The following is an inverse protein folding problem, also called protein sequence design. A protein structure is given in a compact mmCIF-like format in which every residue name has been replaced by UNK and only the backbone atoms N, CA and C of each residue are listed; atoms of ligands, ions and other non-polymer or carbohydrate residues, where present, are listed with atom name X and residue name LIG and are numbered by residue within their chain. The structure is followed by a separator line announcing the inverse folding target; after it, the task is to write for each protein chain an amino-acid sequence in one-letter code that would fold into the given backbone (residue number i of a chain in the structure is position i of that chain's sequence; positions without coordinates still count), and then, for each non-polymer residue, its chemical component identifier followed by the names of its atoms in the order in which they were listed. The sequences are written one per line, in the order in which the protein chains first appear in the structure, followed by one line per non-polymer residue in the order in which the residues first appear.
data_IF_279397990805
#
_entry.id   IF_279397990805
#
_cell.length_a   1.000
_cell.length_b   1.000
_cell.length_c   1.000
_cell.angle_alpha   90.00
_cell.angle_beta   90.00
_cell.angle_gamma   90.00
#
_symmetry.space_group_name_H-M   'P 1'
#
loop_
_entity.id
_entity.type
_entity.pdbx_description
1 polymer ?
#
# COMPACT_ATOMS: atom_id res chain seq x y z
N UNK A 1 7.49 -25.66 -4.22
CA UNK A 1 6.60 -25.22 -4.48
C UNK A 1 6.03 -23.58 -4.71
N UNK A 2 5.50 -23.57 -3.25
CA UNK A 2 4.87 -22.03 -2.71
C UNK A 2 5.94 -21.18 -3.15
N UNK A 3 7.20 -21.20 -2.91
CA UNK A 3 7.73 -19.75 -3.10
C UNK A 3 8.05 -19.03 -4.20
N UNK A 4 7.87 -20.57 -5.67
CA UNK A 4 8.15 -19.97 -7.22
C UNK A 4 6.93 -19.66 -7.39
N UNK A 5 6.10 -19.90 -6.29
CA UNK A 5 4.39 -19.69 -7.18
C UNK A 5 4.56 -18.20 -6.90
N UNK A 6 4.49 -17.77 -5.11
CA UNK A 6 4.65 -16.74 -4.65
C UNK A 6 5.24 -15.79 -5.56
N UNK A 7 6.63 -16.26 -6.19
CA UNK A 7 7.72 -14.92 -6.85
C UNK A 7 6.87 -14.77 -8.22
N UNK A 8 6.26 -15.72 -8.65
CA UNK A 8 5.48 -14.88 -9.93
C UNK A 8 4.35 -14.56 -9.90
N UNK A 9 3.36 -14.74 -8.73
CA UNK A 9 2.23 -13.87 -8.76
C UNK A 9 2.60 -12.54 -8.19
N UNK A 10 3.48 -12.66 -7.63
CA UNK A 10 4.00 -11.32 -7.24
C UNK A 10 3.62 -10.29 -7.84
N UNK A 11 4.44 -10.55 -9.21
CA UNK A 11 4.99 -9.86 -10.16
C UNK A 11 3.56 -9.71 -11.47
N UNK A 12 2.81 -10.23 -11.40
CA UNK A 12 1.66 -10.80 -12.54
C UNK A 12 0.47 -11.60 -11.49
N UNK A 13 -0.25 -11.16 -11.52
CA UNK A 13 -1.29 -11.82 -10.54
C UNK A 13 -2.52 -12.63 -11.04
N UNK A 14 -2.02 -12.39 -12.44
CA UNK A 14 -2.89 -12.43 -13.76
C UNK A 14 -2.40 -13.72 -14.45
N UNK A 15 -1.15 -14.70 -14.09
CA UNK A 15 -0.60 -15.65 -14.33
C UNK A 15 -1.63 -16.58 -14.75
N UNK A 16 -1.54 -17.19 -15.87
CA UNK A 16 -2.69 -18.70 -16.09
C UNK A 16 -1.77 -20.16 -15.28
N UNK A 17 -2.76 -20.52 -14.87
CA UNK A 17 -2.22 -21.79 -14.07
C UNK A 17 -1.75 -22.80 -14.66
N UNK A 18 -2.11 -22.95 -16.03
CA UNK A 18 -1.92 -24.08 -17.15
C UNK A 18 -0.45 -23.99 -17.79
N UNK A 19 0.32 -22.63 -17.53
CA UNK A 19 1.25 -22.15 -18.09
C UNK A 19 2.24 -21.89 -16.36
N UNK A 20 1.54 -21.68 -15.38
CA UNK A 20 2.06 -21.64 -13.98
C UNK A 20 2.60 -23.14 -14.10
N UNK A 21 1.72 -24.28 -14.21
CA UNK A 21 1.99 -25.38 -14.08
C UNK A 21 3.25 -26.61 -14.65
N UNK A 22 2.97 -25.80 -16.12
CA UNK A 22 4.23 -26.46 -16.95
C UNK A 22 5.91 -25.68 -16.60
N UNK A 23 5.57 -24.09 -16.22
CA UNK A 23 6.58 -23.47 -15.98
C UNK A 23 7.44 -24.55 -14.40
N UNK A 24 6.39 -24.69 -13.86
CA UNK A 24 7.07 -25.70 -12.33
C UNK A 24 7.14 -27.02 -12.15
N UNK A 25 6.54 -27.69 -13.71
CA UNK A 25 6.66 -29.06 -13.75
C UNK A 25 5.53 -30.19 -13.18
N UNK A 26 4.24 -29.84 -12.81
CA UNK A 26 3.25 -30.10 -11.90
C UNK A 26 2.34 -30.05 -13.10
N UNK A 27 0.65 -30.30 -12.30
CA UNK A 27 -0.58 -29.78 -13.40
C UNK A 27 -0.77 -28.61 -12.32
N UNK A 28 -2.26 -28.04 -13.37
CA UNK A 28 -2.80 -27.44 -13.17
C UNK A 28 -3.39 -27.19 -11.58
N UNK A 29 -3.89 -28.51 -11.23
CA UNK A 29 -4.86 -28.76 -10.14
C UNK A 29 -4.02 -28.19 -8.85
N UNK A 30 -2.87 -29.02 -9.15
CA UNK A 30 -1.47 -28.99 -8.06
C UNK A 30 -1.31 -27.45 -7.50
N UNK A 31 -1.32 -27.02 -8.58
CA UNK A 31 -1.18 -25.49 -8.21
C UNK A 31 -1.87 -24.91 -8.04
N UNK A 32 -3.43 -25.14 -8.39
CA UNK A 32 -4.74 -24.25 -7.93
C UNK A 32 -4.78 -24.70 -6.63
N UNK A 33 -4.94 -25.91 -5.86
CA UNK A 33 -4.86 -26.08 -4.49
C UNK A 33 -3.74 -25.60 -3.54
N UNK A 34 -2.36 -25.40 -4.10
CA UNK A 34 -1.50 -24.99 -3.51
C UNK A 34 -2.04 -23.37 -2.87
N UNK A 35 -2.45 -22.70 -3.86
CA UNK A 35 -2.50 -20.72 -3.85
C UNK A 35 -3.87 -21.04 -3.21
N UNK A 36 -5.05 -21.97 -2.86
CA UNK A 36 -5.69 -21.64 -2.21
C UNK A 36 -5.99 -22.08 -0.44
N UNK A 37 -4.89 -23.17 -0.53
CA UNK A 37 -4.19 -23.16 0.79
C UNK A 37 -3.30 -22.06 1.03
N UNK A 38 -2.98 -21.02 0.11
CA UNK A 38 -1.74 -20.58 1.14
C UNK A 38 -2.79 -19.06 1.10
N UNK A 39 -3.89 -18.85 0.54
CA UNK A 39 -5.14 -17.88 0.40
C UNK A 39 -5.57 -18.44 2.17
N UNK A 40 -5.88 -19.50 2.58
CA UNK A 40 -6.50 -20.04 3.59
C UNK A 40 -5.75 -19.60 4.67
N UNK A 41 -4.49 -19.70 4.53
CA UNK A 41 -3.57 -19.71 5.59
C UNK A 41 -3.30 -17.81 5.54
N UNK A 42 -3.18 -17.22 4.86
CA UNK A 42 -3.36 -15.79 4.98
C UNK A 42 -1.81 -15.72 4.45
N UNK A 43 -1.41 -16.32 3.99
CA UNK A 43 0.18 -15.88 3.13
C UNK A 43 -0.25 -15.23 1.71
N UNK A 44 -1.32 -15.15 1.09
CA UNK A 44 -1.68 -14.59 -0.29
C UNK A 44 -3.03 -13.46 0.68
N UNK A 45 -2.19 -12.53 0.90
CA UNK A 45 -3.79 -11.73 1.86
C UNK A 45 -4.39 -10.90 0.95
N UNK A 46 -4.52 -10.88 -0.55
CA UNK A 46 -5.32 -10.15 -1.59
C UNK A 46 -3.96 -9.85 -2.89
N UNK A 47 -5.17 -9.49 -3.94
CA UNK A 47 -4.59 -9.69 -5.67
C UNK A 47 -5.04 -8.27 -5.86
N UNK A 48 -3.80 -7.13 -5.83
CA UNK A 48 -3.84 -6.26 -6.42
C UNK A 48 -3.74 -5.65 -7.87
N UNK A 49 -4.37 -4.38 -8.00
CA UNK A 49 -4.03 -3.99 -9.43
C UNK A 49 -2.72 -2.46 -9.07
N UNK A 50 -2.11 -2.54 -10.34
CA UNK A 50 -1.18 -0.97 -10.02
C UNK A 50 -2.04 -0.58 -11.17
N UNK A 51 -2.57 0.73 -10.57
CA UNK A 51 -3.31 1.63 -12.03
C UNK A 51 -2.95 2.90 -11.32
N UNK A 52 -1.99 3.32 -12.98
CA UNK A 52 -2.09 5.24 -12.92
C UNK A 52 -3.30 5.79 -13.05
N UNK A 53 -3.53 6.44 -12.13
CA UNK A 53 -4.81 7.14 -11.68
C UNK A 53 -4.94 8.48 -13.16
N UNK A 54 -3.26 9.07 -12.38
CA UNK A 54 -3.15 10.51 -13.34
C UNK A 54 -3.51 10.00 -14.79
N UNK A 55 -3.40 8.58 -15.17
CA UNK A 55 -3.89 8.77 -16.67
C UNK A 55 -5.21 8.62 -16.70
N UNK A 56 -6.77 9.14 -15.95
CA UNK A 56 -8.10 8.59 -15.83
C UNK A 56 -8.56 9.86 -15.91
N UNK A 57 -9.46 9.87 -15.61
CA UNK A 57 -10.57 11.01 -15.16
C UNK A 57 -10.94 11.29 -13.86
N UNK A 58 -10.38 10.32 -13.15
CA UNK A 58 -10.07 10.29 -11.51
C UNK A 58 -9.75 10.96 -10.67
N UNK A 59 -9.77 12.29 -10.31
CA UNK A 59 -8.82 12.59 -8.95
C UNK A 59 -8.61 11.76 -8.20
N UNK A 60 -7.29 11.23 -7.49
CA UNK A 60 -6.72 10.56 -6.29
C UNK A 60 -5.68 11.38 -5.91
N UNK A 61 -5.71 11.59 -4.54
CA UNK A 61 -4.75 12.56 -3.43
C UNK A 61 -4.09 11.46 -2.66
N UNK A 62 -2.73 10.84 -2.39
CA UNK A 62 -2.61 10.01 -1.89
C UNK A 62 -1.53 10.58 -0.88
N UNK A 63 -2.04 10.48 0.27
CA UNK A 63 -0.66 10.63 1.13
C UNK A 63 0.02 10.05 2.46
N UNK A 64 0.94 10.23 2.62
CA UNK A 64 2.20 9.65 3.80
C UNK A 64 1.94 10.57 5.31
N UNK A 65 1.46 9.53 6.03
CA UNK A 65 1.34 10.95 7.49
C UNK A 65 2.08 9.78 8.41
N UNK A 66 2.87 10.67 8.38
CA UNK A 66 4.27 10.43 9.97
C UNK A 66 3.39 10.39 11.05
N UNK A 67 2.68 9.45 11.98
CA UNK A 67 2.58 9.28 13.17
C UNK A 67 3.41 9.22 14.41
N UNK A 68 3.38 9.78 15.49
CA UNK A 68 4.27 10.24 17.00
C UNK A 68 3.00 9.36 18.20
N UNK A 69 3.27 8.50 18.36
CA UNK A 69 2.50 7.75 19.17
C UNK A 69 3.36 7.70 21.11
N UNK A 70 2.40 7.55 22.27
CA UNK A 70 2.84 7.47 23.39
C UNK A 70 2.14 5.91 23.49
N UNK A 71 3.00 4.71 23.36
CA UNK A 71 2.24 3.58 24.11
C UNK A 71 2.10 3.55 25.22
N UNK A 72 0.34 3.27 25.65
CA UNK A 72 -0.68 3.31 27.20
C UNK A 72 -0.23 1.67 27.44
N UNK A 73 0.53 2.12 28.91
CA UNK A 73 0.81 0.60 29.87
C UNK A 73 -0.43 -0.64 29.31
N UNK A 74 -0.32 -1.53 28.67
CA UNK A 74 -0.49 -2.70 28.26
C UNK A 74 -1.34 -2.89 27.49
N UNK A 75 -1.21 -1.90 26.43
CA UNK A 75 -2.25 -1.66 25.22
C UNK A 75 -1.40 -1.83 23.67
N UNK A 76 0.00 -1.31 24.04
CA UNK A 76 1.21 -1.69 23.01
C UNK A 76 1.31 -0.98 22.14
N UNK A 77 1.46 -1.29 20.77
CA UNK A 77 1.12 -0.33 19.63
C UNK A 77 0.39 -1.19 18.67
N UNK A 78 0.11 -2.11 18.74
CA UNK A 78 -0.73 -3.29 18.14
C UNK A 78 -2.63 -2.46 18.25
N UNK A 79 -2.50 -2.19 19.40
CA UNK A 79 -4.31 -1.73 19.76
C UNK A 79 -4.12 -0.45 18.70
N UNK A 80 -3.45 0.31 18.96
CA UNK A 80 -3.39 2.03 17.98
C UNK A 80 -2.80 1.56 16.84
N UNK A 81 -2.72 0.55 16.28
CA UNK A 81 -2.58 0.16 14.82
C UNK A 81 -3.92 -0.48 14.57
N UNK A 82 -4.88 -0.60 15.34
CA UNK A 82 -5.65 -1.65 15.20
C UNK A 82 -6.48 -0.24 14.69
N UNK A 83 -6.88 0.86 15.28
CA UNK A 83 -7.13 1.66 15.64
C UNK A 83 -7.52 2.64 14.46
N UNK A 84 -6.17 2.68 14.21
CA UNK A 84 -6.06 3.35 12.64
C UNK A 84 -6.36 2.47 10.93
N UNK A 85 -6.05 1.23 10.95
CA UNK A 85 -6.00 0.73 10.03
C UNK A 85 -7.61 0.59 10.00
N UNK A 86 -8.73 0.63 10.97
CA UNK A 86 -10.01 0.15 10.90
C UNK A 86 -10.57 1.47 10.03
N UNK A 87 -9.95 2.59 9.63
CA UNK A 87 -10.56 4.31 9.19
C UNK A 87 -10.96 3.18 7.60
N UNK A 88 -12.06 3.42 7.00
CA UNK A 88 -11.89 3.34 5.38
C UNK A 88 -11.00 4.06 4.39
N UNK A 89 -10.75 5.13 4.80
CA UNK A 89 -9.44 6.09 4.32
C UNK A 89 -8.14 5.39 4.35
N UNK A 90 -7.73 4.77 5.39
CA UNK A 90 -6.54 4.52 5.29
C UNK A 90 -5.99 3.35 4.51
N UNK A 91 -5.35 3.01 3.60
CA UNK A 91 -4.85 2.15 2.41
C UNK A 91 -3.98 1.42 3.60
N UNK A 92 -2.29 1.80 3.80
CA UNK A 92 -1.20 1.08 4.47
C UNK A 92 -1.30 1.69 6.37
N UNK A 93 -0.68 0.88 6.88
CA UNK A 93 -0.18 1.28 8.47
C UNK A 93 0.86 0.53 8.48
N UNK A 94 2.06 0.91 8.83
CA UNK A 94 2.97 0.12 9.12
C UNK A 94 3.97 1.07 10.42
N UNK A 95 4.60 -0.04 11.39
CA UNK A 95 5.40 0.39 12.73
C UNK A 95 6.62 0.35 11.54
N UNK A 96 7.11 1.59 12.32
CA UNK A 96 8.87 2.09 11.71
C UNK A 96 9.52 2.12 12.86
N UNK A 97 10.84 1.74 12.54
CA UNK A 97 11.77 1.91 13.52
C UNK A 97 12.82 3.03 13.01
N UNK A 98 12.16 4.14 13.70
CA UNK A 98 12.93 5.90 13.33
C UNK A 98 12.27 6.73 13.81
N UNK A 99 12.46 7.95 13.26
CA UNK A 99 12.03 9.40 13.89
C UNK A 99 10.06 9.33 14.54
N UNK A 100 9.81 8.43 13.91
CA UNK A 100 8.01 8.10 14.44
C UNK A 100 8.22 7.14 14.70
N UNK A 101 6.47 6.76 14.46
CA UNK A 101 6.08 5.07 14.92
C UNK A 101 5.14 4.60 14.06
N UNK A 102 4.53 5.47 13.47
CA UNK A 102 3.73 5.18 12.44
C UNK A 102 3.83 5.42 10.94
N UNK A 103 4.13 4.75 9.74
CA UNK A 103 3.66 5.40 8.79
C UNK A 103 2.42 4.77 8.13
N UNK A 104 1.24 6.03 7.76
CA UNK A 104 -0.08 5.72 8.13
C UNK A 104 -0.31 6.37 5.92
N UNK A 105 -0.68 5.41 5.11
CA UNK A 105 -0.96 5.81 4.32
C UNK A 105 -2.37 5.99 3.89
N UNK A 106 -2.65 6.94 3.44
CA UNK A 106 -4.28 7.26 3.01
C UNK A 106 -4.52 7.63 1.32
N UNK A 107 -5.87 7.30 1.04
CA UNK A 107 -6.27 7.83 -0.15
C UNK A 107 -7.33 9.04 -0.04
N UNK A 108 -7.72 9.92 -0.56
CA UNK A 108 -8.87 11.03 -0.61
C UNK A 108 -8.86 11.48 -1.51
N UNK A 109 -9.79 12.12 -2.01
CA UNK A 109 -10.44 13.17 -3.39
C UNK A 109 -9.60 14.01 -3.44
N UNK A 110 -9.30 14.50 -2.31
CA UNK A 110 -8.99 16.30 -2.15
C UNK A 110 -7.82 16.23 -1.17
N UNK A 111 -6.90 17.08 -1.30
CA UNK A 111 -6.02 17.45 -0.62
C UNK A 111 -6.86 18.39 0.75
N UNK A 112 -7.57 18.94 0.68
CA UNK A 112 -8.49 19.44 1.98
C UNK A 112 -9.25 18.12 2.90
N UNK A 113 -9.88 16.87 1.91
CA UNK A 113 -10.26 15.85 2.47
C UNK A 113 -9.60 14.97 3.12
N UNK A 114 -8.24 14.90 2.87
CA UNK A 114 -7.40 14.22 4.03
C UNK A 114 -6.37 15.14 4.29
N UNK A 115 -6.46 16.25 4.84
CA UNK A 115 -6.15 17.29 5.93
C UNK A 115 -7.29 16.86 6.96
N UNK A 116 -8.52 17.01 6.61
CA UNK A 116 -9.60 16.77 7.47
C UNK A 116 -10.02 15.76 7.75
N UNK A 117 -9.83 14.59 7.47
CA UNK A 117 -9.39 13.15 8.16
C UNK A 117 -7.92 12.91 9.15
N UNK A 118 -6.81 14.00 8.93
CA UNK A 118 -6.00 13.85 9.65
C UNK A 118 -6.07 14.66 10.97
N UNK A 119 -6.70 15.58 10.93
CA UNK A 119 -7.45 17.02 12.12
C UNK A 119 -8.31 16.18 12.75
N UNK A 120 -9.36 15.64 12.46
CA UNK A 120 -10.69 14.98 13.14
C UNK A 120 -10.56 13.78 13.38
N UNK A 121 -9.72 12.78 12.89
CA UNK A 121 -9.50 11.40 12.70
C UNK A 121 -8.32 10.82 13.73
N UNK A 122 -7.38 11.55 12.69
CA UNK A 122 -6.15 10.83 13.72
C UNK A 122 -5.51 11.47 14.37
N UNK A 123 -5.44 12.63 14.68
CA UNK A 123 -4.73 13.50 15.60
C UNK A 123 -5.88 13.89 16.83
N UNK A 124 -7.04 13.52 16.38
CA UNK A 124 -7.61 13.57 18.21
C UNK A 124 -7.72 12.15 18.93
N UNK A 125 -6.91 10.87 18.75
CA UNK A 125 -6.66 9.86 19.34
C UNK A 125 -5.87 10.30 20.14
N UNK A 126 -6.10 9.83 21.73
CA UNK A 126 -5.04 10.26 23.22
C UNK A 126 -3.52 9.38 22.51
N UNK A 127 -3.81 8.57 22.06
CA UNK A 127 -2.54 7.96 21.86
C UNK A 127 -1.43 9.06 20.84
N UNK A 128 -1.94 9.63 20.17
CA UNK A 128 -1.31 10.18 19.32
C UNK A 128 -0.30 12.10 19.81
N UNK A 129 1.05 11.63 19.57
CA UNK A 129 1.54 12.97 20.00
C UNK A 129 1.42 13.97 19.05
N UNK A 130 1.72 13.67 17.46
CA UNK A 130 2.04 14.53 16.82
C UNK A 130 1.61 13.83 15.11
N UNK A 131 1.46 14.51 14.27
CA UNK A 131 1.26 14.28 13.27
C UNK A 131 1.71 14.92 12.07
N UNK A 132 2.83 14.22 10.71
CA UNK A 132 3.17 15.06 9.68
C UNK A 132 2.90 14.55 8.29
N UNK A 133 1.95 15.12 7.70
CA UNK A 133 1.26 14.96 6.65
C UNK A 133 2.01 15.43 5.30
N UNK A 134 2.43 14.31 4.29
CA UNK A 134 3.45 14.46 3.26
C UNK A 134 2.61 14.21 1.76
N UNK A 135 1.61 15.36 0.92
CA UNK A 135 1.34 14.18 -0.34
C UNK A 135 2.65 13.98 -1.67
N UNK A 136 2.01 12.73 -2.02
CA UNK A 136 2.61 12.03 -2.76
C UNK A 136 2.43 13.04 -4.26
N UNK A 137 3.18 14.41 -4.61
CA UNK A 137 2.60 14.87 -6.31
C UNK A 137 2.84 14.14 -7.58
N UNK A 138 3.80 13.00 -7.25
CA UNK A 138 4.21 12.17 -8.71
C UNK A 138 4.71 10.91 -8.27
N UNK A 139 4.04 10.21 -8.76
CA UNK A 139 4.66 8.53 -8.59
C UNK A 139 5.34 8.55 -9.88
N UNK A 140 6.91 8.34 -9.66
CA UNK A 140 8.01 7.85 -10.50
C UNK A 140 8.20 6.16 -10.66
N UNK A 141 8.35 5.63 -9.65
CA UNK A 141 7.76 4.10 -9.95
C UNK A 141 7.40 3.92 -8.75
N UNK A 142 5.93 2.91 -9.18
CA UNK A 142 5.00 1.91 -8.00
C UNK A 142 5.15 0.67 -8.06
N UNK A 143 5.82 -0.08 -7.00
CA UNK A 143 5.43 -1.79 -7.08
C UNK A 143 6.58 -2.55 -8.20
N UNK A 144 7.68 -1.95 -8.49
CA UNK A 144 8.49 -2.33 -9.30
C UNK A 144 8.27 -1.36 -11.15
N UNK A 145 6.89 -1.21 -10.98
CA UNK A 145 6.82 -0.80 -12.39
C UNK A 145 6.82 0.79 -12.45
N UNK A 146 7.79 1.25 -13.81
CA UNK A 146 7.78 2.88 -13.74
C UNK A 146 6.58 3.65 -14.78
N UNK A 147 5.98 4.14 -13.53
CA UNK A 147 4.66 5.09 -14.18
C UNK A 147 5.00 6.33 -14.96
N UNK A 148 6.50 6.39 -15.34
CA UNK A 148 6.81 7.89 -16.22
C UNK A 148 6.84 7.18 -17.45
N UNK A 149 6.62 8.31 -18.75
CA UNK A 149 7.11 7.50 -19.78
C UNK A 149 8.29 8.55 -20.03
N UNK A 150 9.40 7.82 -20.63
CA UNK A 150 10.59 9.21 -20.59
C UNK A 150 10.65 9.58 -21.92
N UNK A 151 9.47 9.75 -23.06
CA UNK A 151 9.77 10.52 -24.37
C UNK A 151 8.50 11.24 -24.10
N UNK A 152 8.06 12.03 -22.92
CA UNK A 152 7.42 12.93 -22.67
C UNK A 152 7.05 13.91 -22.12
N UNK A 153 8.11 13.54 -20.87
CA UNK A 153 8.60 14.91 -19.91
C UNK A 153 9.35 15.04 -20.25
N UNK A 154 9.43 16.11 -20.98
CA UNK A 154 9.93 17.49 -21.41
C UNK A 154 9.87 18.31 -20.49
N UNK A 155 9.00 18.52 -19.59
CA UNK A 155 8.10 19.88 -18.92
C UNK A 155 8.40 19.83 -17.61
N UNK A 156 9.67 19.80 -17.03
CA UNK A 156 10.04 20.79 -16.15
C UNK A 156 11.64 21.07 -16.17
N UNK A 157 11.95 21.72 -17.35
CA UNK A 157 13.31 23.06 -17.45
C UNK A 157 13.26 23.63 -15.99
N UNK A 158 13.98 23.37 -14.97
CA UNK A 158 14.05 24.53 -14.04
C UNK A 158 15.20 25.41 -14.18
N UNK A 159 15.13 26.55 -15.01
CA UNK A 159 15.30 27.45 -14.73
C UNK A 159 16.10 28.33 -14.01
N UNK A 160 17.99 28.25 -13.36
CA UNK A 160 18.19 28.79 -12.48
C UNK A 160 17.79 30.28 -12.25
#
# INVERSE_FOLDING_TARGET
MREKILTYIERNSRVDLKDLAIMLGTDEAAVANEIADMEKEGVICGYHTLIDWDKTSSEKVTALIEVKVTPQRGLGFDKIAERIYNYPEVDCVYLISGGFDFMVMIEGKTMRGVAQFVSEKLSTQESVLSTATHFILKKYKDHGSVMVNPSKDESMLVTP
#
